data_IF_183558049872
#
_entry.id   IF_183558049872
#
_cell.length_a   1.000
_cell.length_b   1.000
_cell.length_c   1.000
_cell.angle_alpha   90.00
_cell.angle_beta   90.00
_cell.angle_gamma   90.00
#
_symmetry.space_group_name_H-M   'P 1'
#
loop_
_entity.id
_entity.type
_entity.pdbx_description
1 polymer ?
#
# COMPACT_ATOMS: atom_id res chain seq x y z
N UNK A 1 4.41 17.57 12.62
CA UNK A 1 4.18 17.77 11.13
C UNK A 1 4.40 16.18 10.55
N UNK A 2 3.33 15.59 9.89
CA UNK A 2 3.70 14.43 8.93
C UNK A 2 4.46 14.69 7.42
N UNK A 3 5.15 14.31 7.42
CA UNK A 3 5.68 14.19 5.72
C UNK A 3 4.86 12.96 5.12
N UNK A 4 4.90 13.32 3.85
CA UNK A 4 4.75 12.31 3.07
C UNK A 4 4.70 12.70 1.83
N UNK A 5 5.15 11.75 1.05
CA UNK A 5 5.80 11.60 -0.42
C UNK A 5 4.90 10.88 -1.37
N UNK A 6 4.43 11.71 -2.67
CA UNK A 6 3.93 10.79 -3.53
C UNK A 6 4.67 10.18 -4.70
N UNK A 7 4.67 9.40 -5.10
CA UNK A 7 5.32 8.72 -5.91
C UNK A 7 3.84 7.77 -7.12
N UNK A 8 5.05 7.72 -8.35
CA UNK A 8 4.65 7.91 -9.54
C UNK A 8 4.87 6.32 -10.22
N UNK A 9 4.06 5.66 -9.79
CA UNK A 9 4.51 4.12 -10.78
C UNK A 9 4.62 3.74 -12.17
N UNK A 10 5.22 3.10 -12.41
CA UNK A 10 5.16 3.37 -14.32
C UNK A 10 3.94 2.69 -14.59
N UNK A 11 3.67 2.79 -15.83
CA UNK A 11 2.95 1.78 -16.63
C UNK A 11 3.62 0.52 -16.80
N UNK A 12 2.70 -0.37 -16.67
CA UNK A 12 3.50 -1.47 -16.78
C UNK A 12 4.43 -2.31 -15.91
N UNK A 13 4.67 -1.72 -14.64
CA UNK A 13 4.42 -2.20 -13.28
C UNK A 13 3.60 -3.35 -12.93
N UNK A 14 4.73 -4.47 -12.04
CA UNK A 14 3.33 -5.65 -11.71
C UNK A 14 3.02 -4.86 -10.04
N UNK A 15 2.12 -5.54 -9.58
CA UNK A 15 1.57 -5.32 -8.35
C UNK A 15 2.78 -5.55 -7.36
N UNK A 16 3.56 -7.01 -7.40
CA UNK A 16 3.96 -7.79 -6.49
C UNK A 16 5.44 -6.54 -6.71
N UNK A 17 5.76 -6.69 -7.71
CA UNK A 17 7.10 -4.96 -7.76
C UNK A 17 7.13 -3.99 -6.78
N UNK A 18 5.70 -3.10 -7.15
CA UNK A 18 5.67 -1.89 -6.80
C UNK A 18 5.29 -1.83 -5.07
N UNK A 19 4.56 -3.38 -4.83
CA UNK A 19 4.74 -2.91 -3.35
C UNK A 19 5.71 -2.97 -2.91
N UNK A 20 6.60 -3.88 -3.41
CA UNK A 20 8.20 -4.19 -2.74
C UNK A 20 9.11 -2.99 -2.90
N UNK A 21 9.00 -1.60 -3.95
CA UNK A 21 9.78 -0.60 -3.70
C UNK A 21 9.02 0.33 -2.69
N UNK A 22 7.64 0.27 -2.94
CA UNK A 22 6.81 1.08 -2.04
C UNK A 22 7.30 0.79 -0.54
N UNK A 23 7.05 -0.25 0.22
CA UNK A 23 7.64 -0.35 1.41
C UNK A 23 8.96 -0.34 1.92
N UNK A 24 10.16 -0.95 0.72
CA UNK A 24 11.68 -0.49 0.83
C UNK A 24 11.54 0.90 0.85
N UNK A 25 11.10 1.68 0.25
CA UNK A 25 11.35 3.16 0.23
C UNK A 25 10.74 4.00 1.40
N UNK A 26 9.64 3.47 2.25
CA UNK A 26 9.14 4.27 3.11
C UNK A 26 9.87 3.59 4.84
N UNK A 27 10.44 2.53 4.55
CA UNK A 27 11.17 1.98 5.16
C UNK A 27 12.76 3.15 5.39
N UNK A 28 12.91 3.05 4.46
CA UNK A 28 14.48 3.74 3.91
C UNK A 28 14.25 5.34 4.46
N UNK A 29 13.04 5.98 4.17
CA UNK A 29 12.90 7.04 4.31
C UNK A 29 12.36 7.95 5.87
N UNK A 30 11.47 6.21 6.70
CA UNK A 30 10.92 6.77 7.97
C UNK A 30 9.94 7.42 7.56
N UNK A 31 8.61 7.59 6.39
CA UNK A 31 7.82 8.14 6.01
C UNK A 31 6.68 7.89 5.39
N UNK A 32 5.34 8.08 5.46
CA UNK A 32 4.71 7.43 4.37
C UNK A 32 4.43 7.91 3.12
N UNK A 33 4.57 7.28 2.33
CA UNK A 33 4.80 7.07 0.88
C UNK A 33 3.72 7.30 0.63
N UNK A 34 2.93 7.40 -0.62
CA UNK A 34 1.98 7.35 -1.18
C UNK A 34 1.77 7.00 -2.72
N UNK A 35 1.33 5.99 -3.80
CA UNK A 35 0.91 6.10 -4.70
C UNK A 35 -0.27 5.61 -5.54
N UNK A 36 -0.20 5.63 -6.86
CA UNK A 36 -1.77 5.29 -7.41
C UNK A 36 -1.40 4.26 -8.36
N UNK A 37 -2.03 3.13 -7.82
CA UNK A 37 -1.77 2.15 -8.65
C UNK A 37 -3.63 1.44 -9.46
N UNK A 38 -3.73 1.62 -10.76
CA UNK A 38 -5.02 0.98 -11.50
C UNK A 38 -5.89 1.78 -10.57
N UNK A 39 -6.22 3.07 -10.33
CA UNK A 39 -7.21 3.75 -9.58
C UNK A 39 -7.23 3.16 -8.22
N UNK A 40 -6.41 2.70 -7.58
CA UNK A 40 -6.35 2.89 -5.79
C UNK A 40 -5.39 3.63 -5.79
N UNK A 41 -5.39 3.89 -4.40
CA UNK A 41 -4.49 4.59 -3.66
C UNK A 41 -3.82 3.80 -2.72
N UNK A 42 -2.21 3.75 -2.88
CA UNK A 42 -1.40 3.19 -1.67
C UNK A 42 -0.96 3.94 -1.06
N UNK A 43 -1.43 3.68 0.17
CA UNK A 43 -0.51 4.26 1.14
C UNK A 43 0.29 3.36 2.01
N UNK A 44 1.60 3.86 2.11
CA UNK A 44 2.43 2.59 2.49
C UNK A 44 3.55 3.38 3.72
N UNK A 45 3.15 2.85 5.19
CA UNK A 45 3.80 3.57 6.35
C UNK A 45 5.18 2.57 6.63
N UNK A 46 6.00 3.09 7.36
CA UNK A 46 7.21 2.76 7.65
C UNK A 46 7.06 0.86 8.28
N UNK A 47 7.59 0.23 7.92
CA UNK A 47 7.05 -1.20 8.72
C UNK A 47 6.15 -1.85 8.36
N UNK A 48 5.80 -1.48 7.07
CA UNK A 48 4.49 -2.32 6.35
C UNK A 48 5.14 -3.75 5.71
N UNK A 49 4.19 -4.30 5.26
CA UNK A 49 3.90 -5.51 4.02
C UNK A 49 3.99 -5.74 2.72
N UNK A 50 4.63 -5.94 2.16
CA UNK A 50 4.36 -5.82 0.23
C UNK A 50 3.43 -6.30 0.48
N UNK A 51 3.49 -7.87 0.83
CA UNK A 51 2.19 -9.07 1.01
C UNK A 51 0.57 -7.86 1.42
N UNK A 52 1.16 -7.60 2.40
CA UNK A 52 -0.10 -6.90 2.90
C UNK A 52 -0.90 -5.91 2.17
N UNK A 53 0.04 -5.61 1.39
CA UNK A 53 0.21 -4.07 0.80
C UNK A 53 -1.12 -5.07 -0.57
N UNK A 54 -0.15 -5.58 -1.42
CA UNK A 54 -1.16 -6.18 -2.55
C UNK A 54 -2.14 -7.00 -2.24
N UNK A 55 -2.25 -7.51 -1.10
CA UNK A 55 -3.91 -8.22 -0.50
C UNK A 55 -4.72 -6.89 -0.11
N UNK A 56 -4.25 -6.01 0.40
CA UNK A 56 -5.34 -5.12 0.26
C UNK A 56 -5.37 -4.11 -0.95
N UNK A 57 -4.72 -3.87 -1.73
CA UNK A 57 -4.93 -3.75 -2.77
C UNK A 57 -5.76 -4.41 -3.68
N UNK A 58 -5.73 -5.66 -3.73
CA UNK A 58 -6.95 -6.68 -4.49
C UNK A 58 -8.25 -6.63 -4.22
N UNK A 59 -8.27 -6.29 -2.62
CA UNK A 59 -9.59 -5.97 -1.90
C UNK A 59 -10.31 -4.87 -2.72
N UNK A 60 -9.32 -3.95 -2.32
CA UNK A 60 -9.41 -2.52 -2.56
C UNK A 60 -10.18 -2.41 -4.41
N UNK A 61 -9.45 -3.31 -5.29
CA UNK A 61 -9.95 -3.05 -6.46
C UNK A 61 -10.89 -3.90 -6.54
N UNK A 62 -11.21 -4.81 -6.12
CA UNK A 62 -12.77 -5.75 -6.25
C UNK A 62 -13.80 -4.75 -5.33
N UNK A 63 -13.98 -3.90 -5.10
CA UNK A 63 -14.59 -3.28 -3.93
C UNK A 63 -15.09 -2.42 -4.86
N UNK A 64 -16.69 -2.07 -4.88
CA UNK A 64 -17.52 -1.21 -5.33
C UNK A 64 -17.76 0.43 -5.02
N UNK A 65 -16.38 0.50 -4.39
CA UNK A 65 -16.92 1.77 -3.48
C UNK A 65 -15.96 3.06 -4.76
N UNK A 66 -16.17 4.03 -4.80
CA UNK A 66 -16.29 4.89 -5.99
C UNK A 66 -14.91 5.38 -5.07
N UNK A 67 -14.12 5.44 -4.04
CA UNK A 67 -12.67 6.16 -3.79
C UNK A 67 -12.21 4.68 -2.81
N UNK A 68 -11.06 4.14 -3.85
CA UNK A 68 -10.36 3.19 -3.26
C UNK A 68 -9.22 3.45 -2.65
N UNK A 69 -8.68 2.94 -1.51
CA UNK A 69 -7.14 2.70 -1.14
C UNK A 69 -6.74 1.62 -0.25
N UNK A 70 -5.25 1.41 -0.27
CA UNK A 70 -4.83 0.27 0.38
C UNK A 70 -3.62 0.59 1.03
N UNK A 71 -3.31 0.25 2.09
CA UNK A 71 -2.52 0.54 3.05
C UNK A 71 -1.62 -0.88 2.95
N UNK A 72 0.02 -0.72 3.84
CA UNK A 72 0.65 -2.32 3.81
C UNK A 72 0.19 -2.60 4.99
N UNK A 73 -0.45 -2.02 5.69
CA UNK A 73 -0.93 -2.83 7.40
C UNK A 73 -1.38 -4.65 6.84
N UNK A 74 -1.04 -5.27 7.27
CA UNK A 74 -1.56 -6.74 7.57
C UNK A 74 -2.58 -6.57 8.60
N UNK A 75 -3.74 -7.05 7.65
CA UNK A 75 -5.37 -7.50 8.26
C UNK A 75 -4.93 -8.11 9.84
N UNK A 76 -5.39 -7.18 10.88
CA UNK A 76 -5.03 -7.55 12.15
C UNK A 76 -6.44 -8.24 12.13
N UNK A 77 -6.22 -9.63 12.20
CA UNK A 77 -7.19 -10.49 12.44
C UNK A 77 -7.47 -10.37 14.02
N UNK A 78 -7.66 -10.40 13.88
CA UNK A 78 -7.70 -10.45 14.50
C UNK A 78 -7.78 -11.76 15.45
N UNK A 79 -7.75 -11.78 15.08
CA UNK A 79 -7.46 -12.59 15.67
C UNK A 79 -7.64 -12.55 16.76
N UNK A 80 -7.97 -12.81 17.39
CA UNK A 80 -7.86 -13.58 17.21
C UNK A 80 -8.25 -13.68 17.91
N UNK A 81 -8.00 -13.77 18.20
CA UNK A 81 -8.14 -13.81 19.09
C UNK A 81 -8.69 -13.99 19.80
N UNK A 82 -8.96 -14.11 19.56
CA UNK A 82 -9.02 -15.16 19.77
C UNK A 82 -9.07 -15.08 19.94
#
# INVERSE_FOLDING_TARGET
>A
VTLKIEVDVMAGSDIDSAAEQLVALANRLGIVVSAMFNGVTLLVSPGGSPSALVENWRTALASNHTYKMANARPAVGTPTHD
#
